data_IF_937949777647
#
_entry.id   IF_937949777647
#
_cell.length_a   1.000
_cell.length_b   1.000
_cell.length_c   1.000
_cell.angle_alpha   90.00
_cell.angle_beta   90.00
_cell.angle_gamma   90.00
#
_symmetry.space_group_name_H-M   'P 1'
#
loop_
_entity.id
_entity.type
_entity.pdbx_description
1 polymer ?
#
# COMPACT_ATOMS: atom_id res chain seq x y z
N UNK A 1 15.49 19.39 45.06
CA UNK A 1 14.28 18.50 45.75
C UNK A 1 14.02 17.37 44.55
N UNK A 2 14.21 16.46 44.54
CA UNK A 2 13.88 15.17 43.16
C UNK A 2 11.96 15.18 43.52
N UNK A 3 11.83 16.13 42.42
CA UNK A 3 9.99 15.71 41.77
C UNK A 3 10.20 14.03 42.19
N UNK A 4 8.65 13.88 42.98
CA UNK A 4 8.10 12.57 42.97
C UNK A 4 7.38 12.39 41.71
N UNK A 5 7.92 11.58 40.67
CA UNK A 5 7.48 10.85 40.08
C UNK A 5 5.94 10.35 40.07
N UNK A 6 4.81 11.07 39.52
CA UNK A 6 3.26 11.21 39.87
C UNK A 6 2.63 9.43 39.47
N UNK A 7 3.67 8.77 38.72
CA UNK A 7 3.06 7.37 37.98
C UNK A 7 3.58 6.16 38.81
N UNK A 8 4.89 6.27 39.14
CA UNK A 8 5.67 5.78 39.91
C UNK A 8 5.09 4.26 40.95
N UNK A 9 3.69 4.70 41.61
CA UNK A 9 2.82 3.52 41.83
C UNK A 9 2.66 2.57 40.83
N UNK A 10 2.08 3.52 39.56
CA UNK A 10 1.40 2.38 38.69
C UNK A 10 2.70 1.59 37.36
N UNK A 11 3.73 2.03 37.48
CA UNK A 11 4.89 1.27 37.50
C UNK A 11 5.21 0.16 37.66
N UNK A 12 5.03 0.42 39.11
CA UNK A 12 5.49 -0.18 40.09
C UNK A 12 4.86 -1.92 40.08
N UNK A 13 3.19 -1.68 40.33
CA UNK A 13 2.04 -2.52 39.94
C UNK A 13 2.05 -3.19 38.70
N UNK A 14 2.54 -2.45 37.43
CA UNK A 14 2.87 -2.99 35.99
C UNK A 14 4.03 -3.77 36.23
N UNK A 15 5.11 -3.38 36.88
CA UNK A 15 5.94 -4.35 37.00
C UNK A 15 5.97 -5.67 37.92
N UNK A 16 5.36 -5.62 38.78
CA UNK A 16 4.71 -6.83 39.14
C UNK A 16 3.74 -7.67 39.06
N UNK A 17 2.95 -7.23 37.87
CA UNK A 17 2.13 -7.89 36.78
C UNK A 17 2.45 -8.94 35.85
N UNK A 18 4.11 -8.23 35.27
CA UNK A 18 4.64 -8.94 34.09
C UNK A 18 5.78 -9.66 34.77
N UNK A 19 5.86 -9.53 36.14
CA UNK A 19 6.99 -10.74 36.57
C UNK A 19 6.11 -12.00 36.98
N UNK A 20 4.72 -11.80 37.56
CA UNK A 20 3.93 -13.27 37.77
C UNK A 20 3.18 -13.52 36.46
N UNK A 21 3.32 -12.73 35.16
CA UNK A 21 2.98 -13.70 34.17
C UNK A 21 4.36 -14.22 33.76
N UNK A 22 5.56 -14.15 34.22
CA UNK A 22 6.80 -14.64 33.87
C UNK A 22 6.92 -15.90 34.56
N UNK A 23 6.50 -16.09 36.30
CA UNK A 23 6.67 -17.03 37.04
C UNK A 23 5.63 -18.38 36.63
N UNK A 24 4.52 -17.65 36.25
CA UNK A 24 3.56 -18.79 35.87
C UNK A 24 3.85 -19.17 34.43
N UNK A 25 5.35 -18.61 33.17
CA UNK A 25 5.64 -18.85 32.00
C UNK A 25 4.67 -18.53 30.68
N UNK A 26 3.61 -17.71 30.90
CA UNK A 26 2.81 -17.37 30.35
C UNK A 26 3.67 -15.95 29.32
N UNK A 27 4.60 -15.24 29.92
CA UNK A 27 5.69 -14.33 29.21
C UNK A 27 7.34 -15.28 29.34
N UNK A 28 7.97 -15.34 28.22
CA UNK A 28 9.14 -15.81 28.02
C UNK A 28 10.15 -14.43 28.23
N UNK A 29 11.13 -14.59 29.02
CA UNK A 29 11.99 -13.48 29.69
C UNK A 29 12.58 -12.89 28.37
N UNK A 30 12.64 -13.56 26.92
CA UNK A 30 13.30 -13.15 25.76
C UNK A 30 12.02 -11.86 25.73
N UNK A 31 10.69 -11.91 25.75
CA UNK A 31 10.00 -11.39 25.34
C UNK A 31 9.54 -10.06 25.85
N UNK A 32 9.91 -9.59 27.19
CA UNK A 32 10.37 -8.40 28.25
C UNK A 32 10.81 -7.76 27.56
N UNK A 33 10.15 -6.61 27.68
CA UNK A 33 10.39 -5.92 27.75
C UNK A 33 10.46 -4.47 28.79
N UNK A 34 11.16 -3.43 29.07
CA UNK A 34 11.00 -2.81 30.09
C UNK A 34 10.25 -1.51 30.16
N UNK A 35 9.92 -1.12 31.32
CA UNK A 35 8.86 -0.05 31.14
C UNK A 35 9.45 1.40 30.61
N UNK A 36 10.27 1.62 30.53
CA UNK A 36 11.32 2.63 29.94
C UNK A 36 11.39 2.48 28.81
N UNK A 37 11.59 1.02 28.17
CA UNK A 37 11.92 1.07 26.52
C UNK A 37 10.40 1.19 25.54
N UNK A 38 8.77 0.84 26.35
CA UNK A 38 7.62 0.60 26.53
C UNK A 38 7.73 2.75 26.52
N UNK A 39 7.66 2.79 27.27
CA UNK A 39 7.26 4.48 27.22
C UNK A 39 8.20 5.50 26.23
N UNK A 40 9.25 5.27 26.03
CA UNK A 40 10.23 5.84 25.37
C UNK A 40 10.98 5.11 24.30
N UNK A 41 10.50 4.38 22.97
CA UNK A 41 10.66 3.56 21.95
C UNK A 41 12.12 4.04 21.43
N UNK A 42 13.19 3.63 21.40
CA UNK A 42 14.39 3.94 20.93
C UNK A 42 14.20 4.23 19.42
N UNK A 43 12.97 4.07 18.22
CA UNK A 43 12.66 3.57 17.52
C UNK A 43 12.18 5.24 16.88
N UNK A 44 11.25 6.23 17.94
CA UNK A 44 10.80 7.69 17.63
C UNK A 44 12.22 8.43 16.94
N UNK A 45 12.30 7.56 15.70
CA UNK A 45 13.18 8.60 15.00
C UNK A 45 11.70 9.32 14.18
N UNK A 46 11.99 10.23 13.96
CA UNK A 46 10.87 11.25 13.03
C UNK A 46 11.12 11.06 11.67
N UNK A 47 10.44 10.10 11.38
CA UNK A 47 9.80 9.95 9.72
C UNK A 47 8.53 10.56 9.25
N UNK A 48 8.46 11.63 10.06
CA UNK A 48 7.38 12.73 9.46
C UNK A 48 8.12 13.33 7.94
N UNK A 49 8.21 12.84 6.79
CA UNK A 49 8.62 13.66 6.08
C UNK A 49 7.98 14.98 5.76
N UNK A 50 9.17 16.10 5.55
CA UNK A 50 8.00 17.24 6.33
C UNK A 50 7.88 17.37 4.76
N UNK A 51 6.19 17.06 4.49
CA UNK A 51 5.38 17.43 3.42
C UNK A 51 5.83 18.83 3.57
N UNK A 52 5.82 19.38 2.49
CA UNK A 52 6.33 20.92 1.85
C UNK A 52 4.95 21.33 1.11
N UNK A 53 4.32 22.45 1.42
CA UNK A 53 3.78 23.49 1.08
C UNK A 53 3.48 23.20 -0.71
N UNK A 54 5.08 22.61 -1.39
CA UNK A 54 5.11 22.52 -2.77
C UNK A 54 4.76 21.27 -3.26
N UNK A 55 5.07 19.99 -2.20
CA UNK A 55 4.44 18.49 -2.56
C UNK A 55 2.62 18.83 -2.52
N UNK A 56 2.35 19.39 -1.93
CA UNK A 56 0.60 19.43 -1.60
C UNK A 56 0.39 20.22 -3.36
N UNK A 57 0.86 21.20 -3.95
CA UNK A 57 0.35 22.07 -4.59
C UNK A 57 0.85 21.26 -6.16
N UNK A 58 2.01 20.68 -6.03
CA UNK A 58 2.12 19.12 -7.01
C UNK A 58 0.88 18.18 -7.36
N UNK A 59 0.22 17.76 -5.70
CA UNK A 59 -0.82 17.00 -5.97
C UNK A 59 -1.71 17.93 -6.18
N UNK A 60 -1.92 18.57 -6.30
CA UNK A 60 -3.52 19.73 -6.86
C UNK A 60 -3.30 20.05 -8.12
N UNK A 61 -2.59 20.50 -9.02
CA UNK A 61 -1.89 20.99 -10.37
C UNK A 61 -2.18 19.71 -10.70
N UNK A 62 -1.34 18.53 -10.62
CA UNK A 62 -1.64 17.04 -11.13
C UNK A 62 -2.90 16.78 -11.17
N UNK A 63 -4.16 16.93 -10.29
CA UNK A 63 -5.27 16.11 -10.16
C UNK A 63 -6.53 17.74 -10.59
N UNK A 64 -6.03 18.67 -10.98
CA UNK A 64 -6.84 19.42 -11.59
C UNK A 64 -6.22 19.37 -12.92
N UNK A 65 -4.90 19.10 -13.89
CA UNK A 65 -4.59 18.80 -14.93
C UNK A 65 -5.19 17.68 -15.43
N UNK A 66 -5.63 16.17 -14.85
CA UNK A 66 -6.41 15.36 -14.87
C UNK A 66 -7.65 15.58 -15.14
N UNK A 67 -8.60 16.83 -14.55
CA UNK A 67 -10.03 16.93 -14.78
C UNK A 67 -10.24 17.91 -15.91
N UNK A 68 -9.59 19.01 -16.05
CA UNK A 68 -9.38 19.89 -17.37
C UNK A 68 -9.04 18.91 -18.30
N UNK A 69 -8.67 17.80 -18.32
CA UNK A 69 -8.58 17.12 -19.76
C UNK A 69 -9.72 16.02 -19.60
N UNK A 70 -11.18 16.10 -18.85
CA UNK A 70 -12.29 15.46 -18.97
C UNK A 70 -13.28 16.35 -19.56
N UNK A 71 -13.16 17.76 -19.46
CA UNK A 71 -14.01 18.49 -20.19
C UNK A 71 -14.13 18.67 -20.94
N UNK A 72 -13.33 18.80 -22.16
CA UNK A 72 -12.50 19.40 -23.64
C UNK A 72 -13.69 18.49 -24.52
N UNK A 73 -14.39 17.28 -24.00
CA UNK A 73 -14.67 16.50 -25.90
C UNK A 73 -16.34 16.68 -25.77
N UNK A 74 -16.70 18.23 -25.67
CA UNK A 74 -17.77 18.39 -26.24
C UNK A 74 -17.66 19.98 -27.30
N UNK A 75 -17.23 20.41 -27.79
CA UNK A 75 -17.57 20.61 -29.04
C UNK A 75 -16.91 21.13 -29.97
N UNK A 76 -17.23 20.64 -31.19
CA UNK A 76 -16.67 21.39 -32.75
C UNK A 76 -15.70 21.73 -33.37
N UNK A 77 -15.54 20.60 -34.13
CA UNK A 77 -14.45 20.68 -35.56
C UNK A 77 -13.54 21.86 -35.85
N UNK A 78 -12.42 21.05 -35.26
CA UNK A 78 -11.01 21.69 -35.71
C UNK A 78 -10.33 20.49 -35.94
N UNK A 79 -9.54 20.27 -37.38
CA UNK A 79 -8.52 19.22 -37.08
C UNK A 79 -7.44 19.78 -36.50
N UNK A 80 -6.79 19.41 -35.06
CA UNK A 80 -6.17 18.89 -34.42
C UNK A 80 -6.29 17.41 -33.85
N UNK A 81 -5.16 16.83 -33.64
CA UNK A 81 -4.95 15.26 -33.40
C UNK A 81 -5.36 15.32 -32.00
N UNK A 82 -6.61 14.35 -32.53
CA UNK A 82 -7.39 13.70 -31.40
C UNK A 82 -6.29 12.65 -30.39
N UNK A 83 -5.76 13.55 -29.27
CA UNK A 83 -4.69 12.59 -28.48
C UNK A 83 -5.46 12.12 -28.18
N UNK A 84 -5.21 10.76 -28.14
CA UNK A 84 -6.14 9.38 -27.75
C UNK A 84 -5.73 9.59 -26.53
N UNK A 85 -6.11 9.29 -24.89
CA UNK A 85 -5.96 9.62 -23.67
C UNK A 85 -5.28 7.66 -23.72
N UNK A 86 -3.46 7.51 -23.27
CA UNK A 86 -3.13 6.59 -23.25
C UNK A 86 -4.18 5.49 -21.79
N UNK A 87 -4.93 4.40 -22.33
CA UNK A 87 -5.80 4.22 -21.19
C UNK A 87 -5.15 3.74 -20.13
N UNK A 88 -5.29 3.62 -18.67
CA UNK A 88 -4.77 3.79 -17.65
C UNK A 88 -4.74 1.73 -17.16
N UNK A 89 -4.24 1.58 -16.35
CA UNK A 89 -3.73 -0.10 -16.13
C UNK A 89 -5.08 -0.71 -15.80
N UNK A 90 -6.11 0.25 -15.12
CA UNK A 90 -7.32 -0.35 -14.81
C UNK A 90 -8.31 -0.65 -15.77
N UNK A 91 -8.51 0.32 -16.72
CA UNK A 91 -9.10 -0.29 -17.45
C UNK A 91 -8.64 -0.72 -18.93
N UNK A 92 -7.18 -1.00 -19.01
CA UNK A 92 -6.78 -2.09 -19.79
C UNK A 92 -7.05 -3.23 -19.12
N UNK A 93 -7.06 -3.96 -17.74
CA UNK A 93 -7.85 -5.07 -17.19
C UNK A 93 -8.88 -5.09 -17.29
N UNK A 94 -9.94 -4.11 -17.12
CA UNK A 94 -11.00 -3.86 -17.87
C UNK A 94 -11.68 -4.69 -19.36
N UNK A 95 -10.89 -4.12 -19.94
CA UNK A 95 -10.95 -4.41 -21.14
C UNK A 95 -9.89 -5.82 -21.92
N UNK A 96 -9.46 -6.31 -20.96
CA UNK A 96 -9.20 -7.75 -20.82
C UNK A 96 -10.29 -8.61 -20.29
N UNK A 97 -10.46 -8.06 -19.47
CA UNK A 97 -11.88 -9.34 -19.05
C UNK A 97 -13.06 -9.34 -20.06
N UNK A 98 -13.59 -8.08 -20.58
CA UNK A 98 -13.86 -8.16 -21.59
C UNK A 98 -13.73 -9.19 -22.83
N UNK A 99 -12.83 -9.01 -23.02
CA UNK A 99 -12.49 -9.61 -24.42
C UNK A 99 -12.13 -11.08 -24.09
N UNK A 100 -11.65 -11.62 -22.55
CA UNK A 100 -11.73 -12.89 -22.35
C UNK A 100 -13.53 -13.68 -22.31
N UNK A 101 -14.22 -12.60 -21.74
CA UNK A 101 -15.72 -12.96 -21.87
C UNK A 101 -16.20 -13.10 -22.77
N UNK A 102 -16.07 -12.32 -23.76
CA UNK A 102 -15.99 -12.89 -25.57
C UNK A 102 -15.48 -14.40 -26.11
N UNK A 103 -14.25 -14.08 -25.53
CA UNK A 103 -13.42 -15.22 -26.56
C UNK A 103 -14.24 -16.84 -25.71
N UNK A 104 -14.50 -16.92 -24.04
CA UNK A 104 -15.16 -17.63 -23.52
C UNK A 104 -16.28 -18.16 -24.00
N UNK A 105 -17.29 -17.56 -24.97
CA UNK A 105 -18.42 -18.05 -25.79
C UNK A 105 -17.56 -18.75 -27.20
N UNK A 106 -16.21 -18.68 -27.74
CA UNK A 106 -16.44 -19.56 -29.25
C UNK A 106 -14.96 -20.88 -28.71
N UNK A 107 -15.07 -21.60 -29.37
CA UNK A 107 -14.57 -22.75 -29.40
C UNK A 107 -13.56 -22.78 -30.57
N UNK A 108 -12.37 -22.09 -30.49
CA UNK A 108 -11.37 -21.86 -31.73
C UNK A 108 -10.42 -21.57 -31.34
N UNK A 109 -9.41 -22.38 -31.96
CA UNK A 109 -7.92 -22.66 -31.77
C UNK A 109 -7.37 -21.18 -31.58
N UNK A 110 -7.36 -20.18 -31.78
CA UNK A 110 -6.47 -19.08 -31.92
C UNK A 110 -6.99 -18.24 -30.92
N UNK A 111 -8.07 -18.32 -30.63
CA UNK A 111 -8.82 -17.55 -29.27
C UNK A 111 -8.48 -18.38 -28.07
N UNK A 112 -8.12 -19.69 -27.94
CA UNK A 112 -7.45 -20.21 -26.74
C UNK A 112 -6.25 -19.77 -26.99
N UNK A 113 -5.38 -19.13 -27.86
CA UNK A 113 -4.11 -18.85 -27.87
C UNK A 113 -4.07 -17.28 -27.50
N UNK A 114 -5.22 -16.38 -27.92
CA UNK A 114 -5.18 -15.18 -27.27
C UNK A 114 -5.83 -15.26 -26.14
N UNK A 115 -6.42 -16.06 -25.62
CA UNK A 115 -6.67 -16.20 -24.09
C UNK A 115 -5.66 -16.08 -22.87
N UNK A 116 -4.84 -16.89 -23.53
CA UNK A 116 -3.40 -17.77 -23.08
C UNK A 116 -2.76 -16.04 -22.54
N UNK A 117 -2.83 -15.55 -24.25
CA UNK A 117 -1.88 -14.26 -24.34
C UNK A 117 -2.56 -12.97 -23.16
N UNK A 118 -3.63 -12.94 -23.31
CA UNK A 118 -4.49 -12.10 -22.25
C UNK A 118 -4.43 -12.53 -20.78
N UNK A 119 -4.64 -13.71 -20.42
CA UNK A 119 -3.69 -14.46 -19.26
C UNK A 119 -2.49 -13.88 -18.53
N UNK A 120 -1.51 -13.57 -19.67
CA UNK A 120 0.09 -13.55 -19.26
C UNK A 120 -0.48 -12.04 -19.01
N UNK A 121 -0.84 -11.27 -19.85
CA UNK A 121 -0.69 -9.86 -19.61
C UNK A 121 -1.23 -9.25 -18.44
N UNK A 122 -2.19 -10.10 -18.10
CA UNK A 122 -3.38 -9.98 -16.57
C UNK A 122 -2.15 -9.78 -15.41
N UNK A 123 -1.78 -11.02 -15.45
CA UNK A 123 -0.53 -11.62 -14.37
C UNK A 123 0.63 -10.61 -14.03
N UNK A 124 1.38 -10.28 -15.64
CA UNK A 124 2.19 -9.43 -15.44
C UNK A 124 1.96 -7.65 -14.90
N UNK A 125 0.61 -7.76 -15.23
CA UNK A 125 0.17 -6.33 -14.85
C UNK A 125 0.29 -6.18 -13.46
N UNK A 126 -0.57 -7.24 -13.14
CA UNK A 126 -1.04 -7.33 -11.67
C UNK A 126 0.39 -7.40 -10.76
N UNK A 127 1.26 -8.33 -11.23
CA UNK A 127 3.15 -8.69 -10.21
C UNK A 127 3.56 -7.25 -10.61
N UNK A 128 3.58 -6.21 -11.60
CA UNK A 128 4.33 -5.04 -11.39
C UNK A 128 3.49 -4.21 -10.35
N UNK A 129 2.29 -4.34 -9.83
CA UNK A 129 2.10 -3.82 -8.79
C UNK A 129 2.44 -3.97 -7.31
N UNK A 130 2.39 -5.87 -7.27
CA UNK A 130 3.00 -6.57 -6.03
C UNK A 130 4.47 -5.96 -5.85
N UNK A 131 5.47 -5.91 -6.58
CA UNK A 131 6.51 -5.75 -7.06
C UNK A 131 6.95 -3.98 -6.23
N UNK A 132 5.92 -3.04 -7.04
CA UNK A 132 6.24 -1.62 -6.45
C UNK A 132 5.51 -1.33 -5.01
N UNK A 133 4.94 -2.64 -4.51
CA UNK A 133 4.56 -2.55 -2.78
C UNK A 133 6.17 -2.52 -2.01
N UNK A 134 5.99 -0.99 -0.95
CA UNK A 134 7.38 -1.29 0.08
C UNK A 134 7.07 -2.51 0.67
N UNK A 135 8.15 -3.43 0.80
CA UNK A 135 7.81 -4.45 2.20
C UNK A 135 7.35 -3.85 3.31
N UNK A 136 6.76 -4.19 4.03
CA UNK A 136 5.94 -3.81 5.08
C UNK A 136 6.97 -5.36 6.29
N UNK A 137 6.78 -5.06 7.48
CA UNK A 137 7.36 -5.82 8.29
C UNK A 137 6.12 -7.12 8.50
N UNK A 138 4.98 -7.20 8.38
CA UNK A 138 4.08 -8.40 7.77
C UNK A 138 4.48 -9.31 6.42
N UNK A 139 5.00 -8.52 5.64
CA UNK A 139 5.77 -9.28 3.94
C UNK A 139 7.32 -9.80 4.51
N UNK A 140 7.93 -9.16 5.33
CA UNK A 140 9.20 -9.80 5.96
C UNK A 140 9.17 -11.22 6.33
N UNK A 141 7.99 -11.38 7.13
CA UNK A 141 7.97 -12.92 7.75
C UNK A 141 7.66 -13.84 6.84
N UNK A 142 7.50 -13.82 5.50
CA UNK A 142 6.81 -14.86 4.43
C UNK A 142 8.18 -14.71 3.38
N UNK A 143 9.17 -14.17 3.72
CA UNK A 143 10.60 -14.26 2.23
C UNK A 143 11.45 -16.05 3.34
N UNK A 144 11.34 -17.20 1.96
CA UNK A 144 12.44 -18.33 3.14
C UNK A 144 12.85 -17.64 2.78
N UNK A 145 14.46 -18.47 3.89
CA UNK A 145 15.74 -18.26 3.61
C UNK A 145 16.24 -19.32 2.50
#
# INVERSE_FOLDING_TARGET
MPVPDPNANVEKDVQESLDALQDTGALQTANQMSIESLLNPEAKHDDMEEITDEDIFDVVIMVQNKEEVEEACNADASGDECIIPIPSRKEALKAVSTLQQYIGSMNDPFLHQLEGILASFSWKTCLKEVHSLKDTEITMYFTSK
#
